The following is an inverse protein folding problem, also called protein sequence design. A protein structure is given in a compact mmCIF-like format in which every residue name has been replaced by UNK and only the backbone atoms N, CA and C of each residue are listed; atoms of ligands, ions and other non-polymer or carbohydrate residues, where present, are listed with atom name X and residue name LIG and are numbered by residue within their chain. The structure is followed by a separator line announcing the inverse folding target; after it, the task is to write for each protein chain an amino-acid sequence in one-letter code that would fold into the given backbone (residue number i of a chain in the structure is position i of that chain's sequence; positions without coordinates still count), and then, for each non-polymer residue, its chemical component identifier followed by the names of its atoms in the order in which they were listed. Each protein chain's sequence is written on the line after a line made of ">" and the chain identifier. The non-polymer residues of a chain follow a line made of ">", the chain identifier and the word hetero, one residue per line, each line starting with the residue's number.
data_IF_122048882468
#
_entry.id   IF_122048882468
#
_cell.length_a   1.000
_cell.length_b   1.000
_cell.length_c   1.000
_cell.angle_alpha   90.00
_cell.angle_beta   90.00
_cell.angle_gamma   90.00
#
_symmetry.space_group_name_H-M   'P 1'
#
loop_
_entity.id
_entity.type
_entity.pdbx_description
1 polymer ?
#
# COMPACT_ATOMS: atom_id res chain seq x y z
N UNK A 1 32.42 6.86 -14.17
CA UNK A 1 31.55 7.70 -13.80
C UNK A 1 30.39 6.39 -13.80
N UNK A 2 29.97 5.56 -12.41
CA UNK A 2 29.33 3.95 -12.60
C UNK A 2 27.92 4.46 -12.14
N UNK A 3 27.24 3.81 -13.37
CA UNK A 3 25.90 4.30 -13.31
C UNK A 3 25.40 3.05 -12.50
N UNK A 4 24.68 3.63 -11.30
CA UNK A 4 24.24 2.56 -10.55
C UNK A 4 22.58 1.51 -10.86
N UNK A 5 23.11 0.38 -11.21
CA UNK A 5 22.13 -0.40 -11.86
C UNK A 5 20.87 -0.46 -10.81
N UNK A 6 19.72 0.13 -11.09
CA UNK A 6 18.37 -0.22 -10.16
C UNK A 6 18.38 -1.43 -10.27
N UNK A 7 18.58 -2.67 -9.71
CA UNK A 7 18.47 -4.15 -9.72
C UNK A 7 16.71 -4.24 -9.53
N UNK A 8 15.80 -3.91 -10.04
CA UNK A 8 14.26 -4.09 -9.60
C UNK A 8 14.73 -5.61 -9.40
N UNK A 9 13.86 -5.77 -8.27
CA UNK A 9 13.49 -7.29 -7.77
C UNK A 9 12.60 -8.43 -8.88
N UNK A 10 12.82 -9.48 -8.42
CA UNK A 10 11.78 -10.55 -9.36
C UNK A 10 10.38 -10.01 -8.84
N UNK A 11 9.83 -9.70 -10.31
CA UNK A 11 8.42 -9.64 -10.52
C UNK A 11 7.72 -11.00 -9.10
N UNK A 12 7.02 -10.24 -8.57
CA UNK A 12 6.28 -11.61 -7.67
C UNK A 12 7.38 -11.07 -6.08
N UNK A 13 8.43 -10.73 -5.77
CA UNK A 13 9.23 -10.69 -4.75
C UNK A 13 8.32 -9.46 -3.55
N UNK A 14 8.10 -9.97 -2.53
CA UNK A 14 7.16 -9.07 -1.62
C UNK A 14 8.38 -7.98 -0.83
N UNK A 15 8.06 -7.13 -0.87
CA UNK A 15 8.45 -6.09 0.20
C UNK A 15 8.14 -5.93 1.50
N UNK A 16 8.37 -5.42 2.41
CA UNK A 16 8.18 -5.03 3.76
C UNK A 16 7.84 -3.40 3.91
N UNK A 17 7.05 -3.03 3.88
CA UNK A 17 6.87 -1.40 4.87
C UNK A 17 6.94 -1.84 6.23
N UNK A 18 7.22 -0.58 7.02
CA UNK A 18 7.24 -0.33 8.11
C UNK A 18 6.84 1.03 8.55
N UNK A 19 5.69 1.06 8.85
CA UNK A 19 4.94 2.13 9.19
C UNK A 19 5.32 2.77 10.93
N UNK A 20 5.59 4.05 11.35
CA UNK A 20 6.12 4.18 12.52
C UNK A 20 4.95 5.95 12.61
N UNK A 21 5.43 5.87 13.83
CA UNK A 21 4.64 7.05 15.06
C UNK A 21 3.13 7.22 14.39
N UNK A 22 2.57 5.72 14.07
CA UNK A 22 0.28 5.94 13.70
C UNK A 22 0.20 6.34 15.22
N UNK A 23 -1.22 7.23 14.94
CA UNK A 23 -1.41 7.37 16.31
C UNK A 23 -2.51 6.67 17.11
N UNK A 24 -2.09 5.95 18.36
CA UNK A 24 -2.99 4.82 18.96
C UNK A 24 -4.24 4.37 18.90
N UNK A 25 -5.31 6.08 18.64
CA UNK A 25 -6.25 5.71 18.22
C UNK A 25 -6.81 5.42 16.86
N UNK A 26 -6.07 5.75 16.24
CA UNK A 26 -6.30 5.47 14.66
C UNK A 26 -6.09 4.02 14.94
N UNK A 27 -4.93 3.39 15.02
CA UNK A 27 -4.62 2.17 15.27
C UNK A 27 -5.58 0.96 16.03
N UNK A 28 -6.65 1.51 16.99
CA UNK A 28 -7.59 1.00 17.83
C UNK A 28 -8.87 0.90 16.62
N UNK A 29 -9.05 1.98 15.82
CA UNK A 29 -10.30 2.37 14.99
C UNK A 29 -10.48 1.39 13.94
N UNK A 30 -9.10 1.25 13.58
CA UNK A 30 -8.63 0.38 11.81
C UNK A 30 -9.11 -0.75 12.46
N UNK A 31 -8.36 -1.85 13.98
CA UNK A 31 -8.65 -2.91 14.01
C UNK A 31 -9.45 -2.84 14.41
N UNK A 32 -10.76 -2.31 14.63
CA UNK A 32 -12.06 -2.80 15.01
C UNK A 32 -13.07 -2.74 13.63
N UNK A 33 -12.45 -1.92 12.92
CA UNK A 33 -12.91 -1.74 11.40
C UNK A 33 -12.61 -3.05 10.52
N UNK A 34 -11.67 -3.41 10.63
CA UNK A 34 -10.77 -5.17 10.35
C UNK A 34 -11.98 -6.06 10.60
N UNK A 35 -11.87 -6.29 12.34
CA UNK A 35 -12.60 -7.21 12.72
C UNK A 35 -14.10 -7.65 12.05
N UNK A 36 -14.80 -6.11 11.98
CA UNK A 36 -16.03 -6.02 11.94
C UNK A 36 -16.47 -6.52 10.05
N UNK A 37 -15.24 -6.35 9.57
CA UNK A 37 -15.42 -6.77 8.01
C UNK A 37 -14.78 -8.18 7.70
N UNK A 38 -14.19 -8.92 8.58
CA UNK A 38 -13.65 -9.77 8.79
C UNK A 38 -12.23 -10.02 7.61
N UNK A 39 -11.71 -8.97 7.75
CA UNK A 39 -10.22 -8.48 7.49
C UNK A 39 -8.79 -8.15 8.24
N UNK A 40 -7.78 -8.51 7.67
CA UNK A 40 -6.92 -7.91 8.62
C UNK A 40 -6.58 -6.42 8.61
N UNK A 41 -5.87 -5.44 9.36
CA UNK A 41 -5.73 -4.38 8.70
C UNK A 41 -4.85 -4.21 7.87
N UNK A 42 -3.61 -5.11 7.68
CA UNK A 42 -2.97 -5.12 6.18
C UNK A 42 -3.52 -5.23 5.23
N UNK A 43 -4.67 -6.20 5.02
CA UNK A 43 -5.75 -6.46 4.05
C UNK A 43 -6.59 -4.60 3.68
N UNK A 44 -7.01 -4.10 4.83
CA UNK A 44 -7.75 -2.88 4.33
C UNK A 44 -6.59 -1.75 3.84
N UNK A 45 -5.15 -1.79 4.60
CA UNK A 45 -4.56 -0.59 4.03
C UNK A 45 -3.94 -1.14 2.62
N UNK A 46 -3.72 -2.14 1.97
CA UNK A 46 -3.71 -2.50 0.79
C UNK A 46 -4.80 -2.16 -0.21
N UNK A 47 -5.99 -2.70 0.06
CA UNK A 47 -7.51 -2.07 -0.68
C UNK A 47 -7.16 -0.52 -0.53
N UNK A 48 -7.06 0.21 0.22
CA UNK A 48 -7.19 1.69 -0.04
C UNK A 48 -5.86 2.12 -0.85
N UNK A 49 -5.24 1.62 -0.79
CA UNK A 49 -3.71 1.59 -1.97
C UNK A 49 -4.32 1.85 -3.17
N UNK A 50 -4.38 0.13 -3.27
CA UNK A 50 -4.80 -0.08 -4.48
C UNK A 50 -5.65 0.54 -5.53
N UNK A 51 -7.02 1.08 -4.60
CA UNK A 51 -8.15 2.17 -4.69
C UNK A 51 -7.72 3.50 -5.34
N UNK A 52 -6.88 3.68 -4.42
CA UNK A 52 -6.69 5.11 -4.59
C UNK A 52 -5.26 5.47 -6.22
N UNK A 53 -4.22 4.12 -5.92
CA UNK A 53 -4.06 4.36 -7.39
C UNK A 53 -4.61 4.47 -8.42
N UNK A 54 -5.70 3.36 -8.59
CA UNK A 54 -6.45 3.57 -9.77
C UNK A 54 -7.50 4.90 -9.66
N UNK A 55 -7.93 5.51 -8.60
CA UNK A 55 -8.27 6.43 -9.02
C UNK A 55 -7.15 7.19 -9.59
N UNK A 56 -6.39 7.47 -9.15
CA UNK A 56 -5.24 8.26 -10.21
C UNK A 56 -5.08 8.36 -11.35
N UNK A 57 -4.89 6.95 -11.43
CA UNK A 57 -4.71 5.98 -13.16
C UNK A 57 -6.00 6.65 -13.99
N UNK A 58 -7.00 7.06 -13.25
CA UNK A 58 -8.39 7.23 -14.01
C UNK A 58 -8.48 8.89 -14.16
N UNK A 59 -8.03 9.63 -13.26
CA UNK A 59 -7.64 10.85 -13.58
C UNK A 59 -6.60 11.12 -14.35
N UNK A 60 -5.92 10.83 -14.60
CA UNK A 60 -4.68 10.64 -15.59
C UNK A 60 -3.22 10.69 -15.28
N UNK A 61 -3.47 10.91 -13.54
CA UNK A 61 -2.30 11.33 -12.34
C UNK A 61 -0.95 10.81 -12.09
N UNK A 62 -1.39 9.31 -12.80
CA UNK A 62 -0.49 8.10 -12.85
C UNK A 62 -0.35 7.46 -13.57
N UNK A 63 0.50 7.17 -14.85
CA UNK A 63 0.30 6.18 -16.13
C UNK A 63 0.08 5.03 -15.57
N UNK A 64 -1.36 4.18 -16.56
CA UNK A 64 -1.65 3.37 -16.38
C UNK A 64 -0.44 1.95 -15.93
N UNK A 65 -0.73 1.48 -15.20
CA UNK A 65 0.19 0.11 -15.24
C UNK A 65 -0.33 -1.25 -16.45
N UNK A 66 0.87 -1.44 -17.12
CA UNK A 66 0.16 -2.34 -18.25
C UNK A 66 0.19 -3.81 -17.55
#
# INVERSE_FOLDING_TARGET
>A
MSKAQKKEGPVGARGAWIVRDVPRDLMRRARGAAALQGKSVKGILIELMENYLQELERKGLLPKVK
#
